data_IF_857732356877
#
_entry.id   IF_857732356877
#
_cell.length_a   1.000
_cell.length_b   1.000
_cell.length_c   1.000
_cell.angle_alpha   90.00
_cell.angle_beta   90.00
_cell.angle_gamma   90.00
#
_symmetry.space_group_name_H-M   'P 1'
#
loop_
_entity.id
_entity.type
_entity.pdbx_description
1 polymer ?
#
# COMPACT_ATOMS: atom_id res chain seq x y z
N UNK A 1 31.23 23.27 -56.45
CA UNK A 1 31.81 23.60 -55.64
C UNK A 1 30.94 23.42 -54.22
N UNK A 2 30.27 22.63 -53.99
CA UNK A 2 30.96 22.24 -52.39
C UNK A 2 31.01 23.11 -51.39
N UNK A 3 29.92 23.21 -50.28
CA UNK A 3 30.47 23.32 -49.02
C UNK A 3 29.35 22.46 -48.22
N UNK A 4 29.24 21.80 -47.70
CA UNK A 4 28.52 20.88 -46.50
C UNK A 4 28.79 21.60 -45.21
N UNK A 5 27.71 21.01 -44.27
CA UNK A 5 28.36 21.06 -42.64
C UNK A 5 26.95 22.15 -42.24
N UNK A 6 26.39 21.75 -41.54
CA UNK A 6 25.51 20.70 -40.30
C UNK A 6 25.86 21.50 -38.84
N UNK A 7 25.21 21.80 -38.11
CA UNK A 7 25.12 21.79 -36.40
C UNK A 7 24.03 22.54 -35.97
N UNK A 8 23.17 21.78 -35.80
CA UNK A 8 22.52 21.33 -34.42
C UNK A 8 22.81 21.70 -32.94
N UNK A 9 22.24 21.93 -31.92
CA UNK A 9 22.05 22.27 -31.01
C UNK A 9 20.87 23.30 -30.48
N UNK A 10 19.96 23.37 -29.88
CA UNK A 10 20.17 22.65 -28.70
C UNK A 10 18.66 23.01 -28.27
N UNK A 11 17.82 22.41 -28.04
CA UNK A 11 16.66 21.83 -27.16
C UNK A 11 16.89 21.49 -25.99
N UNK A 12 17.85 22.28 -24.92
CA UNK A 12 17.45 21.73 -23.37
C UNK A 12 15.98 21.26 -23.24
N UNK A 13 15.52 20.62 -23.15
CA UNK A 13 14.42 19.60 -22.19
C UNK A 13 14.91 19.64 -20.84
N UNK A 14 14.65 21.19 -19.89
CA UNK A 14 14.53 21.27 -18.75
C UNK A 14 13.50 20.00 -18.00
N UNK A 15 14.03 18.97 -18.31
CA UNK A 15 12.96 17.84 -16.88
C UNK A 15 13.05 18.47 -16.10
N UNK A 16 12.33 19.69 -15.54
CA UNK A 16 11.89 19.74 -14.18
C UNK A 16 11.80 18.33 -13.65
N UNK A 17 12.84 17.87 -12.88
CA UNK A 17 12.17 16.67 -11.80
C UNK A 17 11.54 17.28 -11.12
N UNK A 18 9.89 17.21 -11.27
CA UNK A 18 8.78 17.70 -9.90
C UNK A 18 8.95 16.89 -8.69
N UNK A 19 10.19 17.13 -8.00
CA UNK A 19 10.29 17.05 -6.68
C UNK A 19 9.21 16.86 -5.87
N UNK A 20 8.65 16.07 -5.20
CA UNK A 20 7.14 16.51 -4.16
C UNK A 20 7.99 17.58 -3.32
N UNK A 21 7.08 18.04 -2.84
CA UNK A 21 7.89 19.62 -1.97
C UNK A 21 7.95 18.50 -0.57
N UNK A 22 8.54 18.62 0.22
CA UNK A 22 8.97 18.21 1.66
C UNK A 22 7.20 18.67 2.61
N UNK A 23 7.66 17.64 3.54
CA UNK A 23 6.16 17.77 4.54
C UNK A 23 6.48 19.09 5.32
N UNK A 24 5.73 20.62 5.67
CA UNK A 24 5.24 20.72 6.99
C UNK A 24 5.57 20.51 8.20
N UNK A 25 5.83 21.21 8.79
CA UNK A 25 6.53 21.16 10.31
C UNK A 25 5.49 19.99 10.88
N UNK A 26 4.11 20.86 10.59
CA UNK A 26 2.75 19.86 11.15
C UNK A 26 2.33 18.72 10.75
N UNK A 27 2.85 18.69 9.35
CA UNK A 27 2.36 17.52 9.12
C UNK A 27 3.53 16.52 9.37
N UNK A 28 5.14 16.71 9.34
CA UNK A 28 5.54 15.75 10.27
C UNK A 28 5.11 15.38 11.64
N UNK A 29 4.68 16.49 12.46
CA UNK A 29 4.12 15.98 13.55
C UNK A 29 3.17 15.53 13.64
N UNK A 30 1.97 15.64 12.94
CA UNK A 30 0.87 14.16 12.45
C UNK A 30 1.39 13.03 12.02
N UNK A 31 2.56 12.93 11.02
CA UNK A 31 2.87 11.89 11.05
C UNK A 31 3.76 10.88 11.82
N UNK A 32 4.48 11.52 13.18
CA UNK A 32 4.65 11.25 13.94
C UNK A 32 3.87 10.45 14.65
N UNK A 33 2.61 11.17 15.04
CA UNK A 33 1.53 10.78 16.11
C UNK A 33 1.22 9.31 15.65
N UNK A 34 0.60 8.97 14.17
CA UNK A 34 0.02 8.19 13.67
C UNK A 34 1.28 7.19 13.71
N UNK A 35 2.51 7.04 13.46
CA UNK A 35 3.73 6.01 13.65
C UNK A 35 3.72 5.86 15.22
N UNK A 36 3.54 7.08 16.23
CA UNK A 36 3.15 6.38 17.29
C UNK A 36 2.02 5.57 17.70
N UNK A 37 0.87 5.68 16.88
CA UNK A 37 -0.59 4.87 17.57
C UNK A 37 -0.39 3.45 16.70
N UNK A 38 0.10 3.31 15.80
CA UNK A 38 0.31 2.33 15.31
C UNK A 38 1.35 1.31 15.27
N UNK A 39 2.81 1.75 16.37
CA UNK A 39 3.45 0.66 16.83
C UNK A 39 2.87 -0.80 17.46
N UNK A 40 1.43 -0.76 17.89
CA UNK A 40 1.11 -1.78 18.78
C UNK A 40 0.09 -2.84 17.99
N UNK A 41 -0.33 -2.77 16.76
CA UNK A 41 -1.01 -3.80 16.47
C UNK A 41 -1.13 -4.73 15.21
N UNK A 42 -1.26 -3.63 13.93
CA UNK A 42 -0.97 -4.03 12.42
C UNK A 42 0.57 -4.39 11.90
N UNK A 43 1.53 -3.47 12.69
CA UNK A 43 2.67 -3.80 12.51
C UNK A 43 3.44 -5.10 12.84
N UNK A 44 2.98 -5.31 14.26
CA UNK A 44 3.59 -6.63 14.53
C UNK A 44 3.23 -7.71 13.49
N UNK A 45 1.89 -7.97 13.26
CA UNK A 45 2.02 -9.64 12.16
C UNK A 45 2.55 -9.25 10.73
N UNK A 46 2.98 -8.45 10.06
CA UNK A 46 3.57 -8.14 9.47
C UNK A 46 5.49 -8.25 9.86
N UNK A 47 5.67 -7.75 10.75
CA UNK A 47 7.29 -7.81 11.30
C UNK A 47 7.48 -9.27 11.71
N UNK A 48 6.28 -10.05 11.55
CA UNK A 48 6.60 -11.32 12.08
C UNK A 48 6.94 -12.24 10.79
N UNK A 49 6.22 -11.52 9.61
CA UNK A 49 6.47 -12.04 8.43
C UNK A 49 7.65 -11.89 7.93
N UNK A 50 8.02 -13.37 7.12
CA UNK A 50 9.56 -12.89 6.41
C UNK A 50 9.74 -11.59 5.27
N UNK A 51 8.60 -11.34 5.48
CA UNK A 51 8.42 -10.21 4.23
C UNK A 51 8.89 -8.66 5.10
N UNK A 52 10.33 -8.77 5.04
CA UNK A 52 10.99 -7.73 4.92
C UNK A 52 11.22 -7.05 4.23
N UNK A 53 10.84 -5.29 4.47
CA UNK A 53 11.55 -4.21 3.67
C UNK A 53 13.12 -4.09 2.85
N UNK A 54 13.34 -4.59 4.25
CA UNK A 54 15.43 -4.46 4.67
C UNK A 54 15.74 -5.94 4.06
N UNK A 55 15.51 -6.54 3.67
CA UNK A 55 16.16 -8.15 2.89
C UNK A 55 15.24 -7.91 1.59
N UNK A 56 16.26 -8.70 0.87
CA UNK A 56 16.25 -9.31 -0.42
C UNK A 56 14.80 -10.19 -0.44
N UNK A 57 13.96 -9.95 -1.73
CA UNK A 57 12.84 -10.84 -1.44
C UNK A 57 13.25 -12.41 -1.66
N UNK A 58 12.67 -13.08 -0.80
CA UNK A 58 12.95 -14.58 -1.09
C UNK A 58 11.28 -15.21 -1.03
N UNK A 59 11.05 -16.58 -1.88
CA UNK A 59 10.61 -17.60 -1.39
C UNK A 59 9.77 -17.74 -0.21
N UNK A 60 8.63 -18.12 -0.28
CA UNK A 60 7.88 -17.70 1.69
C UNK A 60 6.89 -18.81 1.43
N UNK A 61 5.84 -18.99 0.54
CA UNK A 61 5.07 -19.66 0.95
C UNK A 61 4.50 -20.11 -0.68
N UNK A 62 3.38 -21.02 -0.91
CA UNK A 62 2.35 -20.83 -2.27
C UNK A 62 1.30 -19.34 -2.54
N UNK A 63 1.36 -18.76 -3.52
CA UNK A 63 0.59 -18.04 -4.01
C UNK A 63 -0.49 -18.05 -3.38
N UNK A 64 -1.55 -19.03 -3.14
CA UNK A 64 -2.76 -19.63 -2.05
C UNK A 64 -2.77 -18.75 -0.69
N UNK A 65 -1.39 -19.62 -0.12
CA UNK A 65 -0.79 -19.20 1.14
C UNK A 65 -0.47 -17.90 1.60
N UNK A 66 0.32 -17.13 0.25
CA UNK A 66 0.30 -15.69 0.39
C UNK A 66 -0.94 -14.66 0.62
N UNK A 67 -1.93 -15.18 -0.36
CA UNK A 67 -3.10 -14.70 -0.04
C UNK A 67 -4.15 -14.97 1.10
N UNK A 68 -4.05 -16.20 1.82
CA UNK A 68 -4.90 -16.39 2.69
C UNK A 68 -3.76 -16.10 4.47
N UNK A 69 -2.64 -16.31 4.31
CA UNK A 69 -1.85 -15.83 5.77
C UNK A 69 -1.55 -14.38 5.64
N UNK A 70 -1.01 -13.79 4.59
CA UNK A 70 -0.51 -12.56 4.85
C UNK A 70 -1.50 -11.53 3.89
N UNK A 71 -1.81 -11.49 2.64
CA UNK A 71 -2.69 -10.56 2.52
C UNK A 71 -3.73 -10.42 3.00
N UNK A 72 -4.73 -11.51 3.33
CA UNK A 72 -6.06 -11.34 4.30
C UNK A 72 -5.42 -10.72 5.52
N UNK A 73 -4.17 -11.49 6.52
CA UNK A 73 -4.04 -11.18 7.49
C UNK A 73 -3.48 -9.78 7.72
N UNK A 74 -3.04 -9.30 7.06
CA UNK A 74 -2.63 -7.65 6.66
C UNK A 74 -4.23 -6.99 6.73
N UNK A 75 -4.91 -7.03 6.07
CA UNK A 75 -6.00 -6.10 5.77
C UNK A 75 -7.13 -6.81 7.42
N UNK A 76 -6.97 -7.66 7.46
CA UNK A 76 -7.66 -7.92 9.29
C UNK A 76 -7.01 -7.09 10.61
N UNK A 77 -5.69 -7.48 10.10
CA UNK A 77 -4.42 -6.35 11.10
C UNK A 77 -4.89 -4.52 11.14
N UNK A 78 -4.63 -4.00 9.97
CA UNK A 78 -4.51 -3.22 9.47
C UNK A 78 -6.28 -2.67 10.22
N UNK A 79 -7.89 -3.53 9.92
CA UNK A 79 -8.96 -2.57 10.25
C UNK A 79 -9.28 -3.25 11.64
N UNK A 80 -8.43 -4.11 12.21
CA UNK A 80 -8.68 -4.04 13.84
C UNK A 80 -9.51 -3.23 14.56
N UNK A 81 -10.65 -3.81 15.25
CA UNK A 81 -11.31 -2.70 16.28
C UNK A 81 -11.95 -2.00 15.23
N UNK A 82 -11.96 -1.91 13.91
CA UNK A 82 -12.66 -0.80 12.87
C UNK A 82 -13.88 -1.08 12.22
N UNK A 83 -15.05 -0.23 12.38
CA UNK A 83 -16.03 -0.28 11.47
C UNK A 83 -16.26 0.16 10.31
N UNK A 84 -16.79 -0.25 9.55
CA UNK A 84 -17.00 -0.27 8.02
C UNK A 84 -18.14 1.09 8.14
N UNK A 85 -18.05 1.74 7.78
CA UNK A 85 -18.91 2.72 7.04
C UNK A 85 -19.59 2.79 5.98
N UNK A 86 -20.66 3.34 5.30
CA UNK A 86 -20.81 3.71 4.17
C UNK A 86 -21.95 4.78 3.71
N UNK A 87 -20.75 5.53 2.91
CA UNK A 87 -20.83 7.31 2.67
C UNK A 87 -21.50 7.15 0.74
N UNK A 88 -22.39 7.95 0.67
CA UNK A 88 -22.37 7.77 -0.79
C UNK A 88 -22.18 6.57 -1.65
N UNK A 89 -22.93 5.30 -0.87
CA UNK A 89 -22.93 4.12 -1.41
C UNK A 89 -21.47 3.19 -1.52
N UNK A 90 -20.69 4.22 -0.70
CA UNK A 90 -19.39 3.60 -1.20
C UNK A 90 -18.36 3.00 0.24
N UNK A 91 -17.79 1.97 0.30
CA UNK A 91 -17.18 1.17 1.51
C UNK A 91 -16.24 2.06 1.90
N UNK A 92 -15.92 2.73 3.34
CA UNK A 92 -15.64 3.89 3.73
C UNK A 92 -14.69 2.33 4.88
N UNK A 93 -13.75 2.25 4.75
CA UNK A 93 -13.21 1.46 5.48
C UNK A 93 -12.08 2.38 6.64
N UNK A 94 -12.27 3.08 7.94
CA UNK A 94 -11.20 4.12 8.53
C UNK A 94 -10.18 3.62 8.73
N UNK A 95 -9.46 3.15 9.08
CA UNK A 95 -7.98 2.53 9.37
C UNK A 95 -7.25 2.31 8.02
N UNK A 96 -7.71 1.94 6.92
CA UNK A 96 -7.43 1.73 5.42
C UNK A 96 -7.38 3.50 5.00
N UNK A 97 -8.12 3.68 5.11
CA UNK A 97 -7.80 5.58 4.80
C UNK A 97 -6.97 5.88 5.47
N UNK A 98 -6.43 5.99 7.19
CA UNK A 98 -6.00 6.23 7.50
C UNK A 98 -4.15 5.90 7.00
N UNK A 99 -4.37 4.30 6.34
CA UNK A 99 -3.19 3.91 6.03
C UNK A 99 -2.79 4.62 4.84
N UNK A 100 -3.57 4.82 3.65
CA UNK A 100 -3.14 5.55 2.33
C UNK A 100 -2.84 6.91 3.11
N UNK A 101 -3.61 7.58 3.50
CA UNK A 101 -2.78 9.03 4.59
C UNK A 101 -1.71 9.10 4.51
N UNK A 102 -1.06 7.74 5.74
CA UNK A 102 0.25 7.45 5.95
C UNK A 102 1.48 7.45 5.28
N UNK A 103 0.85 6.56 4.01
CA UNK A 103 1.83 6.24 3.01
C UNK A 103 1.66 7.52 1.90
N UNK A 104 0.99 8.44 1.96
CA UNK A 104 1.09 9.53 0.63
C UNK A 104 1.92 10.00 1.51
N UNK A 105 2.31 10.77 3.11
CA UNK A 105 2.89 11.43 3.65
C UNK A 105 4.24 11.24 3.53
N UNK A 106 4.70 9.54 3.82
CA UNK A 106 5.95 8.72 3.65
C UNK A 106 7.05 8.86 2.02
N UNK A 107 5.38 8.79 1.40
CA UNK A 107 6.23 8.87 0.34
C UNK A 107 7.01 9.98 -0.15
N UNK A 108 5.89 11.27 0.05
CA UNK A 108 6.34 12.63 -0.01
C UNK A 108 7.61 12.92 0.60
N UNK A 109 7.51 12.71 1.71
CA UNK A 109 8.71 12.78 2.86
C UNK A 109 10.18 12.23 2.20
N UNK A 110 9.87 10.89 1.91
CA UNK A 110 11.48 9.86 1.22
C UNK A 110 11.77 10.57 -0.12
N UNK A 111 10.59 10.69 -1.06
CA UNK A 111 10.61 11.59 -2.49
C UNK A 111 11.75 12.76 -2.61
N UNK A 112 11.05 13.61 -1.74
CA UNK A 112 11.64 14.78 -0.95
C UNK A 112 12.88 15.04 -0.50
N UNK A 113 13.03 13.79 0.01
CA UNK A 113 14.76 13.51 0.74
C UNK A 113 14.59 14.26 1.81
N UNK A 114 13.60 14.49 2.64
CA UNK A 114 13.40 15.14 4.10
C UNK A 114 13.90 14.37 5.37
N UNK A 115 15.03 15.09 6.03
CA UNK A 115 15.84 14.78 7.59
C UNK A 115 14.51 14.22 7.96
N UNK A 116 14.22 13.19 8.39
CA UNK A 116 13.21 12.27 9.60
C UNK A 116 14.04 11.48 10.87
N UNK A 117 13.74 12.22 12.02
CA UNK A 117 14.44 10.80 12.84
C UNK A 117 14.66 9.82 12.15
N UNK A 118 15.28 8.92 13.03
CA UNK A 118 15.64 7.67 11.91
C UNK A 118 14.43 6.79 12.16
N UNK A 119 13.95 6.63 13.72
CA UNK A 119 12.45 6.00 13.64
C UNK A 119 11.46 6.31 12.87
N UNK A 120 11.02 7.29 12.67
CA UNK A 120 10.13 7.81 11.48
C UNK A 120 10.64 6.89 10.12
N UNK A 121 11.97 7.72 9.78
CA UNK A 121 12.33 6.98 8.17
C UNK A 121 12.13 5.51 8.33
N UNK A 122 12.44 4.92 9.05
CA UNK A 122 12.35 3.28 8.82
C UNK A 122 10.73 3.29 9.12
N UNK A 123 9.76 3.68 9.62
CA UNK A 123 8.41 3.74 9.73
C UNK A 123 7.99 4.05 8.38
N UNK A 124 8.88 5.66 7.55
CA UNK A 124 8.21 5.57 6.60
C UNK A 124 8.56 4.52 5.34
N UNK A 125 9.58 3.84 5.15
CA UNK A 125 9.95 2.98 4.68
C UNK A 125 9.34 1.85 4.60
N UNK A 126 8.86 0.96 6.04
CA UNK A 126 8.11 0.29 5.61
C UNK A 126 6.58 0.45 4.84
N UNK A 127 6.25 1.87 5.41
CA UNK A 127 4.83 1.93 5.47
C UNK A 127 4.84 1.98 3.58
N UNK A 128 5.62 2.03 2.64
CA UNK A 128 5.94 2.48 1.45
C UNK A 128 5.62 1.09 0.90
N UNK A 129 6.82 0.37 1.76
CA UNK A 129 6.70 -0.86 1.20
C UNK A 129 5.93 -1.73 1.36
N UNK A 130 4.53 -1.71 2.15
CA UNK A 130 3.86 -2.72 2.34
C UNK A 130 2.51 -2.09 1.76
N UNK A 131 2.62 -0.38 1.69
CA UNK A 131 1.33 -0.40 0.69
C UNK A 131 1.76 -0.58 -1.02
N UNK A 132 2.97 -0.76 -1.36
CA UNK A 132 3.06 -1.13 -2.85
C UNK A 132 2.93 -2.80 -2.76
N UNK A 133 3.19 -3.47 -1.66
CA UNK A 133 3.14 -5.17 -2.16
C UNK A 133 1.99 -5.45 -1.36
N UNK A 134 0.77 -4.74 -0.37
CA UNK A 134 -0.50 -4.77 -0.29
C UNK A 134 -1.51 -4.27 -1.04
N UNK A 135 -1.28 -3.40 -1.43
CA UNK A 135 -2.56 -2.27 -2.11
C UNK A 135 -2.09 -2.32 -3.36
N UNK A 136 -1.00 -1.60 -4.15
CA UNK A 136 -0.57 -2.00 -5.40
C UNK A 136 -0.52 -2.97 -6.42
N UNK A 137 -0.64 -4.30 -5.72
CA UNK A 137 -0.60 -5.48 -5.99
C UNK A 137 -1.77 -5.85 -6.66
N UNK A 138 -2.89 -5.03 -6.29
CA UNK A 138 -4.03 -5.46 -6.51
C UNK A 138 -4.91 -4.40 -7.11
N UNK A 139 -6.13 -4.64 -8.07
CA UNK A 139 -7.36 -3.78 -8.36
C UNK A 139 -7.60 -2.85 -7.10
N UNK A 140 -8.36 -2.17 -7.42
CA UNK A 140 -9.18 -0.85 -6.60
C UNK A 140 -10.40 -1.70 -6.19
N UNK A 141 -10.88 -2.90 -6.83
CA UNK A 141 -12.17 -3.89 -6.37
C UNK A 141 -11.73 -4.84 -5.40
N UNK A 142 -10.52 -5.64 -5.47
CA UNK A 142 -9.78 -6.43 -5.22
C UNK A 142 -9.11 -5.78 -3.65
N UNK A 143 -8.75 -4.52 -3.61
CA UNK A 143 -8.39 -3.57 -2.54
C UNK A 143 -9.68 -3.90 -1.37
N UNK A 144 -11.03 -2.96 -2.40
CA UNK A 144 -12.45 -2.48 -1.61
C UNK A 144 -13.22 -4.40 -0.96
N UNK A 145 -12.97 -5.24 -1.52
CA UNK A 145 -13.02 -6.84 -1.40
C UNK A 145 -12.32 -7.34 -0.20
N UNK A 146 -11.07 -6.83 -0.17
CA UNK A 146 -10.20 -7.49 1.18
C UNK A 146 -10.31 -6.72 2.92
N UNK A 147 -11.04 -4.98 2.41
CA UNK A 147 -11.26 -4.70 3.38
C UNK A 147 -12.67 -4.82 3.23
N UNK A 148 -13.61 -5.02 3.02
CA UNK A 148 -15.05 -5.45 3.55
C UNK A 148 -14.87 -6.78 3.61
N UNK A 149 -14.35 -7.68 3.45
CA UNK A 149 -14.11 -9.69 3.87
C UNK A 149 -13.11 -8.94 5.29
N UNK A 150 -12.27 -8.07 5.63
CA UNK A 150 -11.35 -7.52 7.24
C UNK A 150 -12.72 -7.66 7.62
N UNK A 151 -13.31 -6.58 7.58
CA UNK A 151 -14.34 -5.97 8.37
C UNK A 151 -15.69 -6.95 8.83
N UNK A 152 -16.06 -8.03 8.36
CA UNK A 152 -17.18 -8.42 7.67
C UNK A 152 -18.17 -9.23 9.34
N UNK A 153 -16.96 -9.14 10.23
CA UNK A 153 -17.38 -9.59 11.26
C UNK A 153 -18.06 -8.36 12.72
N UNK A 154 -17.13 -7.21 12.36
CA UNK A 154 -17.35 -5.97 12.57
C UNK A 154 -18.49 -5.18 12.46
N UNK A 155 -18.75 -5.47 10.82
CA UNK A 155 -19.70 -4.65 10.25
C UNK A 155 -20.64 -5.81 9.55
N UNK A 156 -21.71 -6.74 10.13
CA UNK A 156 -22.33 -7.57 8.83
C UNK A 156 -23.08 -7.05 8.01
N UNK A 157 -23.98 -5.66 8.33
CA UNK A 157 -24.74 -5.20 7.51
C UNK A 157 -24.12 -4.36 6.14
N UNK A 158 -22.87 -4.08 6.47
CA UNK A 158 -22.72 -3.57 5.45
C UNK A 158 -21.51 -4.79 4.73
N UNK A 159 -21.27 -5.89 5.14
CA UNK A 159 -21.13 -7.00 4.31
C UNK A 159 -22.22 -7.19 3.39
N UNK A 160 -23.04 -7.16 3.78
CA UNK A 160 -24.21 -8.02 3.26
C UNK A 160 -24.48 -7.06 1.93
N UNK A 161 -24.50 -5.64 2.07
CA UNK A 161 -24.73 -4.54 1.07
C UNK A 161 -23.37 -4.87 0.12
N UNK A 162 -22.16 -4.97 0.06
CA UNK A 162 -21.23 -5.57 -0.67
C UNK A 162 -20.69 -6.92 -1.24
N UNK A 163 -21.68 -7.97 -0.71
CA UNK A 163 -21.96 -9.09 -1.20
C UNK A 163 -23.29 -9.09 -2.42
N UNK A 164 -23.96 -7.99 -2.85
CA UNK A 164 -24.83 -7.50 -3.12
C UNK A 164 -24.71 -6.57 -4.48
N UNK A 165 -23.26 -6.04 -4.27
CA UNK A 165 -22.22 -4.82 -5.23
C UNK A 165 -22.92 -3.42 -5.23
N UNK A 166 -23.42 -3.16 -3.98
CA UNK A 166 -24.18 -2.13 -3.40
C UNK A 166 -23.46 -1.01 -2.63
N UNK A 167 -21.85 -1.19 -2.71
CA UNK A 167 -20.89 -0.16 -2.33
C UNK A 167 -20.09 0.27 -3.49
N UNK A 168 -20.54 0.29 -4.38
CA UNK A 168 -19.90 1.11 -5.85
C UNK A 168 -18.76 0.13 -6.40
N UNK A 169 -18.74 -1.18 -5.96
CA UNK A 169 -17.71 -2.39 -6.58
C UNK A 169 -18.13 -3.33 -6.12
N UNK A 170 -17.48 -5.01 -7.29
CA UNK A 170 -18.05 -6.03 -7.24
C UNK A 170 -17.14 -7.00 -6.46
N UNK A 171 -17.75 -7.48 -5.78
CA UNK A 171 -17.02 -8.26 -4.38
C UNK A 171 -16.03 -9.57 -5.15
N UNK A 172 -15.26 -9.28 -5.49
CA UNK A 172 -13.91 -10.26 -6.16
C UNK A 172 -12.38 -9.84 -4.65
N UNK A 173 -12.13 -11.44 -4.62
CA UNK A 173 -10.40 -11.09 -3.84
C UNK A 173 -9.90 -11.72 -5.03
N UNK A 174 -8.76 -11.22 -4.58
CA UNK A 174 -7.45 -11.91 -5.11
C UNK A 174 -7.29 -13.24 -5.39
N UNK A 175 -6.81 -14.03 -6.13
CA UNK A 175 -6.80 -15.19 -6.75
C UNK A 175 -5.01 -15.55 -7.05
N UNK A 176 -4.93 -16.75 -6.81
CA UNK A 176 -3.57 -17.14 -6.38
C UNK A 176 -2.68 -17.01 -7.78
N UNK A 177 -3.43 -17.55 -8.88
CA UNK A 177 -2.86 -17.03 -10.33
C UNK A 177 -2.03 -15.61 -11.02
N UNK A 178 -3.16 -14.71 -9.88
CA UNK A 178 -2.76 -13.11 -9.99
C UNK A 178 -1.64 -12.91 -9.10
N UNK A 179 -0.98 -13.47 -8.13
CA UNK A 179 -0.03 -13.11 -7.36
C UNK A 179 1.38 -12.71 -8.48
N UNK A 180 1.41 -14.16 -9.37
CA UNK A 180 2.58 -14.37 -10.44
C UNK A 180 3.03 -13.46 -11.09
N UNK A 181 1.96 -11.74 -11.30
CA UNK A 181 2.04 -11.00 -11.87
C UNK A 181 2.55 -9.79 -10.87
N UNK A 182 2.65 -9.48 -9.74
CA UNK A 182 2.52 -8.59 -9.00
C UNK A 182 4.00 -8.94 -7.76
N UNK A 183 3.77 -7.57 -7.25
CA UNK A 183 5.01 -7.78 -6.11
C UNK A 183 5.48 -8.71 -5.22
N UNK A 184 4.35 -9.67 -5.75
CA UNK A 184 4.69 -11.11 -4.79
C UNK A 184 5.24 -12.13 -5.57
N UNK A 185 5.54 -11.83 -6.58
CA UNK A 185 5.97 -12.76 -7.49
C UNK A 185 7.33 -13.80 -6.65
N UNK A 186 8.56 -12.59 -6.40
CA UNK A 186 9.55 -12.88 -5.80
C UNK A 186 9.35 -14.47 -4.53
N UNK A 187 8.38 -13.98 -3.58
CA UNK A 187 7.76 -14.89 -2.30
C UNK A 187 7.49 -15.58 -2.86
N UNK A 188 6.41 -16.13 -3.98
CA UNK A 188 6.50 -17.80 -4.24
C UNK A 188 6.46 -18.61 -4.64
N UNK A 189 6.79 -19.68 -4.01
CA UNK A 189 7.49 -20.72 -4.34
C UNK A 189 7.43 -21.35 -5.77
N UNK A 190 8.43 -21.87 -6.33
CA UNK A 190 8.83 -21.97 -7.54
C UNK A 190 7.84 -23.10 -8.17
N UNK A 191 7.53 -24.22 -6.86
CA UNK A 191 6.86 -25.56 -7.45
C UNK A 191 5.54 -25.92 -7.47
N UNK A 192 5.01 -24.51 -8.33
CA UNK A 192 3.14 -24.33 -8.18
C UNK A 192 2.68 -24.28 -9.75
#
# INVERSE_FOLDING_TARGET
MQKKFLLLALVAMLSACSTSPPLTPNEVANLEARAQKYNHSWYALISFSQLDFAKKPAPLASAQDLIDKYVKGFYIALNSNSQAQVQEGKLLAPHFEEFVLTQQSCSRALESKQVLAPALQMFCQKTVFYYQLMVESFSPEQVASLNLWALRRSSPQVWQLGQKNQLGFNYALPQASELKSTRFAPYILEHE
#
